data_IF_515744897278
#
_entry.id   IF_515744897278
#
_cell.length_a   1.000
_cell.length_b   1.000
_cell.length_c   1.000
_cell.angle_alpha   90.00
_cell.angle_beta   90.00
_cell.angle_gamma   90.00
#
_symmetry.space_group_name_H-M   'P 1'
#
loop_
_entity.id
_entity.type
_entity.pdbx_description
1 polymer ?
#
# COMPACT_ATOMS: atom_id res chain seq x y z
N UNK A 1 18.59 -20.24 14.48
CA UNK A 1 17.34 -21.16 13.48
C UNK A 1 16.36 -19.55 13.54
N UNK A 2 16.47 -19.45 12.30
CA UNK A 2 16.03 -17.85 11.57
C UNK A 2 14.91 -17.74 11.08
N UNK A 3 13.84 -17.91 11.92
CA UNK A 3 12.38 -18.50 11.64
C UNK A 3 11.99 -17.35 10.58
N UNK A 4 12.24 -17.65 9.15
CA UNK A 4 10.75 -17.55 8.06
C UNK A 4 9.89 -16.83 8.45
N UNK A 5 9.59 -15.60 8.98
CA UNK A 5 8.16 -15.10 9.25
C UNK A 5 7.52 -15.67 7.68
N UNK A 6 7.11 -16.56 7.85
CA UNK A 6 6.10 -16.57 6.75
C UNK A 6 4.89 -15.36 6.89
N UNK A 7 5.30 -14.62 6.09
CA UNK A 7 4.01 -12.75 6.79
C UNK A 7 2.75 -13.21 6.59
N UNK A 8 2.12 -14.06 7.52
CA UNK A 8 0.85 -14.20 7.70
C UNK A 8 0.32 -13.26 7.47
N UNK A 9 -1.31 -13.27 6.96
CA UNK A 9 -2.29 -12.51 6.87
C UNK A 9 -2.46 -11.52 7.84
N UNK A 10 -2.54 -11.62 9.04
CA UNK A 10 -2.35 -11.11 10.74
C UNK A 10 -1.37 -9.80 10.91
N UNK A 11 -0.50 -10.07 10.01
CA UNK A 11 0.87 -8.72 10.49
C UNK A 11 0.22 -7.81 9.00
N UNK A 12 -0.93 -8.54 7.89
CA UNK A 12 -0.90 -6.79 7.14
C UNK A 12 -1.64 -5.83 7.32
N UNK A 13 -2.54 -5.87 8.88
CA UNK A 13 -2.94 -4.72 9.34
C UNK A 13 -2.08 -3.79 9.96
N UNK A 14 -0.92 -4.19 9.96
CA UNK A 14 0.39 -3.46 10.49
C UNK A 14 0.46 -2.41 9.37
N UNK A 15 0.67 -3.07 8.43
CA UNK A 15 0.69 -2.57 6.83
C UNK A 15 -0.23 -1.45 6.24
N UNK A 16 -1.10 -1.74 6.19
CA UNK A 16 -2.31 -1.03 6.02
C UNK A 16 -2.71 0.10 7.10
N UNK A 17 -1.93 0.34 7.88
CA UNK A 17 -1.81 1.71 9.14
C UNK A 17 -1.32 2.41 8.26
N UNK A 18 0.05 2.84 7.98
CA UNK A 18 0.97 3.18 6.94
C UNK A 18 0.21 3.92 5.89
N UNK A 19 -0.53 3.04 5.26
CA UNK A 19 -1.28 3.74 4.07
C UNK A 19 -2.19 4.13 4.30
N UNK A 20 -3.32 4.49 5.65
CA UNK A 20 -4.45 4.51 6.26
C UNK A 20 -3.62 5.90 6.20
N UNK A 21 -2.53 5.77 7.17
CA UNK A 21 -2.18 7.39 7.31
C UNK A 21 -2.06 8.32 6.65
N UNK A 22 -1.87 7.70 5.28
CA UNK A 22 -1.37 8.31 4.02
C UNK A 22 -3.02 8.46 3.40
N UNK A 23 -3.81 8.29 3.85
CA UNK A 23 -4.75 8.96 3.21
C UNK A 23 -4.74 10.18 3.68
N UNK A 24 -4.95 11.00 4.66
CA UNK A 24 -4.93 12.47 5.13
C UNK A 24 -4.11 13.15 4.37
N UNK A 25 -3.33 12.65 2.85
CA UNK A 25 -2.34 13.60 2.04
C UNK A 25 -3.25 12.91 1.06
N UNK A 26 -3.90 14.13 0.50
CA UNK A 26 -4.88 14.20 -0.93
C UNK A 26 -4.06 13.60 -2.03
N UNK A 27 -2.74 13.83 -2.03
CA UNK A 27 -1.88 13.85 -2.97
C UNK A 27 -1.78 12.12 -3.29
N UNK A 28 -1.54 11.64 -2.14
CA UNK A 28 -0.90 10.07 -1.99
C UNK A 28 -2.25 9.23 -1.89
N UNK A 29 -3.16 9.27 -1.14
CA UNK A 29 -4.46 8.71 -1.59
C UNK A 29 -5.23 9.02 -3.06
N UNK A 30 -5.06 9.90 -3.95
CA UNK A 30 -5.49 9.84 -5.21
C UNK A 30 -4.62 8.84 -5.76
N UNK A 31 -2.78 8.92 -5.61
CA UNK A 31 -2.36 8.06 -6.37
C UNK A 31 -2.47 6.49 -5.83
N UNK A 32 -2.84 6.38 -4.74
CA UNK A 32 -3.21 4.95 -4.10
C UNK A 32 -4.77 4.32 -4.76
N UNK A 33 -5.73 5.29 -4.78
CA UNK A 33 -6.55 5.69 -5.68
C UNK A 33 -6.46 5.02 -7.05
N UNK A 34 -5.88 5.36 -7.89
CA UNK A 34 -5.77 5.30 -9.52
C UNK A 34 -4.78 3.67 -9.24
N UNK A 35 -3.76 3.69 -8.27
CA UNK A 35 -3.37 2.08 -8.50
C UNK A 35 -4.00 1.08 -8.03
N UNK A 36 -4.96 1.15 -7.19
CA UNK A 36 -5.78 0.22 -6.65
C UNK A 36 -6.75 -0.01 -7.59
N UNK A 37 -7.31 1.15 -8.60
CA UNK A 37 -8.17 0.57 -9.22
C UNK A 37 -7.48 -0.37 -10.14
N UNK A 38 -6.59 -0.48 -10.39
CA UNK A 38 -5.60 -0.89 -11.88
C UNK A 38 -5.35 -2.20 -12.17
N UNK A 39 -5.39 -3.23 -13.32
CA UNK A 39 -5.38 -4.48 -12.89
C UNK A 39 -4.17 -5.35 -12.66
N UNK A 40 -3.86 -6.15 -11.84
CA UNK A 40 -3.23 -6.61 -10.81
C UNK A 40 -1.62 -6.33 -12.17
N UNK A 41 -1.83 -6.65 -13.06
CA UNK A 41 -0.52 -6.46 -14.07
C UNK A 41 0.37 -5.35 -13.98
N UNK A 42 -0.83 -4.11 -14.49
CA UNK A 42 -0.90 -3.31 -14.66
C UNK A 42 -0.33 -2.10 -13.36
N UNK A 43 -0.58 -2.89 -12.37
CA UNK A 43 -0.52 -2.32 -10.91
C UNK A 43 0.68 -2.04 -10.79
N UNK A 44 1.35 -3.70 -10.30
CA UNK A 44 2.67 -4.20 -10.33
C UNK A 44 3.91 -3.39 -10.89
N UNK A 45 3.67 -3.40 -12.36
CA UNK A 45 4.87 -2.30 -12.96
C UNK A 45 4.68 -0.79 -11.91
N UNK A 46 3.77 -0.45 -12.17
CA UNK A 46 3.67 1.06 -11.39
C UNK A 46 3.97 1.22 -10.24
N UNK A 47 3.36 0.36 -9.27
CA UNK A 47 3.99 0.21 -7.77
C UNK A 47 5.60 -0.25 -7.59
N UNK A 48 6.20 -1.01 -8.69
CA UNK A 48 7.75 -0.99 -8.24
C UNK A 48 8.31 0.14 -9.26
N UNK A 49 8.03 1.09 -10.01
CA UNK A 49 8.33 2.42 -10.38
C UNK A 49 8.07 3.35 -9.41
N UNK A 50 7.03 3.41 -8.40
CA UNK A 50 6.69 4.53 -7.31
C UNK A 50 7.60 3.91 -6.06
N UNK A 51 7.83 2.67 -5.90
CA UNK A 51 9.06 2.47 -4.96
C UNK A 51 10.22 3.19 -4.78
N UNK A 52 10.47 2.90 -6.16
CA UNK A 52 12.01 3.88 -6.77
C UNK A 52 11.87 4.80 -6.60
N UNK A 53 10.71 5.55 -6.84
CA UNK A 53 10.35 7.24 -7.00
C UNK A 53 10.46 7.36 -5.20
N UNK A 54 9.89 6.81 -4.34
CA UNK A 54 9.99 6.98 -2.72
C UNK A 54 11.07 7.13 -2.32
N UNK A 55 11.92 5.85 -2.51
CA UNK A 55 13.27 5.99 -2.30
C UNK A 55 14.19 6.93 -2.55
N UNK A 56 14.34 7.27 -3.33
CA UNK A 56 14.90 8.91 -4.34
C UNK A 56 14.52 9.88 -3.30
N UNK A 57 12.97 10.18 -3.12
CA UNK A 57 12.58 10.83 -2.55
C UNK A 57 12.65 11.07 -0.97
N UNK A 58 13.03 10.13 -0.70
CA UNK A 58 13.75 9.92 0.83
C UNK A 58 12.48 9.67 2.06
N UNK A 59 11.48 9.27 1.30
CA UNK A 59 10.41 8.77 2.25
C UNK A 59 10.23 7.83 3.24
N UNK A 60 9.72 7.64 3.89
CA UNK A 60 9.89 7.08 5.59
C UNK A 60 9.76 5.22 5.11
N UNK A 61 10.97 4.99 5.34
CA UNK A 61 10.86 2.93 4.99
C UNK A 61 9.50 2.61 5.31
N UNK A 62 8.98 2.68 6.29
CA UNK A 62 7.66 1.95 6.70
C UNK A 62 6.65 2.50 5.91
N UNK A 63 6.61 3.70 5.04
CA UNK A 63 5.66 3.63 3.94
C UNK A 63 6.14 3.06 3.00
N UNK A 64 7.29 3.21 2.38
CA UNK A 64 7.73 2.36 1.12
C UNK A 64 7.74 0.65 1.14
N UNK A 65 7.78 0.21 2.47
CA UNK A 65 7.94 -1.36 2.63
C UNK A 65 5.98 -1.21 2.69
N UNK A 66 5.44 -0.27 3.17
CA UNK A 66 3.58 -1.03 2.90
C UNK A 66 3.07 -0.77 1.75
N UNK A 67 4.16 0.25 0.59
CA UNK A 67 3.77 0.14 -0.84
C UNK A 67 4.63 -0.62 -1.69
N UNK A 68 5.69 -1.09 -1.53
CA UNK A 68 6.12 -2.61 -1.49
C UNK A 68 5.31 -3.84 -1.25
N UNK A 69 4.00 -4.20 -0.51
CA UNK A 69 3.27 -4.80 0.27
C UNK A 69 2.32 -5.23 -1.33
N UNK A 70 1.97 -3.72 -2.00
CA UNK A 70 1.20 -3.64 -3.10
C UNK A 70 1.11 -4.34 -4.35
N UNK A 71 2.31 -5.23 -4.16
CA UNK A 71 2.98 -6.21 -5.45
C UNK A 71 2.36 -7.40 -5.12
N UNK A 72 1.70 -7.91 -4.34
CA UNK A 72 1.12 -8.95 -3.48
C UNK A 72 -0.98 -8.32 -3.87
N UNK A 73 -1.23 -9.54 -4.87
CA UNK A 73 -2.43 -9.16 -5.04
C UNK A 73 -3.83 -9.43 -4.10
N UNK A 74 -3.20 -10.12 -3.44
CA UNK A 74 -4.21 -10.55 -2.23
C UNK A 74 -4.01 -9.14 -0.97
N UNK A 75 -3.02 -8.89 -0.85
CA UNK A 75 -2.77 -8.14 0.02
C UNK A 75 -3.46 -6.14 -1.37
N UNK A 76 -3.13 -6.05 -1.78
CA UNK A 76 -3.92 -5.04 -2.88
C UNK A 76 -5.04 -5.20 -2.61
N UNK A 77 -5.77 -5.87 -2.83
CA UNK A 77 -7.25 -6.14 -2.57
C UNK A 77 -7.76 -5.64 -1.25
N UNK A 78 -6.78 -6.30 0.09
CA UNK A 78 -7.16 -5.81 1.15
C UNK A 78 -7.01 -4.34 1.30
N UNK A 79 -6.09 -3.81 0.76
CA UNK A 79 -5.61 -2.26 0.88
C UNK A 79 -6.88 -1.53 0.43
N UNK A 80 -6.89 -2.24 -1.16
CA UNK A 80 -8.31 -1.24 -1.61
C UNK A 80 -9.24 -1.03 -0.98
N UNK A 81 -10.15 -2.41 0.06
CA UNK A 81 -11.40 -2.36 0.56
C UNK A 81 -11.01 -1.16 1.57
N UNK A 82 -9.87 -1.01 2.73
CA UNK A 82 -9.46 -0.35 3.77
C UNK A 82 -9.52 1.13 3.16
N UNK A 83 -8.76 1.35 1.99
CA UNK A 83 -8.65 2.71 1.36
C UNK A 83 -9.95 3.41 1.02
N UNK A 84 -11.29 2.76 0.46
CA UNK A 84 -12.18 3.01 -0.09
C UNK A 84 -12.83 2.92 1.24
N UNK A 85 -13.15 2.42 2.60
CA UNK A 85 -13.98 2.78 3.52
C UNK A 85 -13.17 3.92 4.75
N UNK A 86 -11.84 4.30 4.48
CA UNK A 86 -11.82 5.47 5.09
C UNK A 86 -12.90 6.82 4.09
N UNK A 87 -13.18 6.72 3.31
CA UNK A 87 -14.09 7.92 2.58
C UNK A 87 -15.37 7.63 2.87
N UNK A 88 -15.89 6.12 3.37
CA UNK A 88 -17.04 6.22 4.18
C UNK A 88 -17.22 6.60 6.00
N UNK A 89 -16.50 6.90 6.08
CA UNK A 89 -16.38 7.82 7.79
C UNK A 89 -15.98 9.04 7.74
N UNK A 90 -15.98 9.89 7.25
CA UNK A 90 -16.00 10.86 6.40
C UNK A 90 -17.58 11.70 6.25
N UNK A 91 -18.40 10.69 6.63
CA UNK A 91 -19.86 11.51 6.04
C UNK A 91 -20.55 11.35 8.07
#
# INVERSE_FOLDING_TARGET
MTALATRSVADIDGFVGPLKAACADEKINATLQRLLAMPDARRQGLVHAWITDLLIEGAPREFTQAVACLLDDAIAERAYEAIYQCRRDTN
#
